data_IF_714442023836
#
_entry.id   IF_714442023836
#
_cell.length_a   1.000
_cell.length_b   1.000
_cell.length_c   1.000
_cell.angle_alpha   90.00
_cell.angle_beta   90.00
_cell.angle_gamma   90.00
#
_symmetry.space_group_name_H-M   'P 1'
#
loop_
_entity.id
_entity.type
_entity.pdbx_description
1 polymer ?
#
# COMPACT_ATOMS: atom_id res chain seq x y z
N UNK A 1 -25.77 18.16 21.54
CA UNK A 1 -27.74 18.55 21.71
C UNK A 1 -27.54 19.76 22.14
N UNK A 2 -26.91 20.77 22.80
CA UNK A 2 -26.85 21.74 23.57
C UNK A 2 -26.27 23.01 22.56
N UNK A 3 -25.52 22.39 21.82
CA UNK A 3 -25.08 23.61 20.41
C UNK A 3 -23.63 23.94 21.37
N UNK A 4 -22.86 23.06 22.42
CA UNK A 4 -21.39 23.21 22.74
C UNK A 4 -20.56 22.60 21.45
N UNK A 5 -19.33 23.10 21.48
CA UNK A 5 -18.43 22.61 20.78
C UNK A 5 -17.48 21.13 21.30
N UNK A 6 -18.11 19.82 20.50
CA UNK A 6 -17.38 18.97 20.96
C UNK A 6 -15.51 18.78 21.07
N UNK A 7 -15.69 18.28 21.85
CA UNK A 7 -13.54 18.20 22.52
C UNK A 7 -13.49 16.99 23.13
N UNK A 8 -12.50 16.54 22.22
CA UNK A 8 -12.07 14.43 22.56
C UNK A 8 -10.92 14.97 22.55
N UNK A 9 -10.45 13.66 23.26
CA UNK A 9 -8.55 13.63 23.34
C UNK A 9 -8.19 12.80 22.66
N UNK A 10 -6.80 13.45 21.86
CA UNK A 10 -5.66 12.75 20.84
C UNK A 10 -4.64 12.93 20.89
N UNK A 11 -3.57 12.36 20.46
CA UNK A 11 -2.22 12.11 20.91
C UNK A 11 -2.06 13.35 21.03
N UNK A 12 -2.50 15.03 20.12
CA UNK A 12 -1.92 16.05 20.81
C UNK A 12 -2.71 16.44 21.82
N UNK A 13 -3.71 15.90 22.60
CA UNK A 13 -4.38 16.52 23.63
C UNK A 13 -5.91 16.70 23.31
N UNK A 14 -6.63 17.59 24.30
CA UNK A 14 -7.52 17.89 23.66
C UNK A 14 -8.05 18.65 22.74
N UNK A 15 -8.56 18.45 21.60
CA UNK A 15 -8.99 19.28 20.07
C UNK A 15 -10.38 18.65 19.85
N UNK A 16 -10.87 20.11 18.59
CA UNK A 16 -12.08 19.95 18.15
C UNK A 16 -11.87 19.24 16.91
N UNK A 17 -12.90 18.87 16.09
CA UNK A 17 -12.93 17.96 15.29
C UNK A 17 -13.69 18.33 14.23
N UNK A 18 -13.28 19.47 13.08
CA UNK A 18 -13.90 20.15 11.93
C UNK A 18 -14.67 19.42 11.83
N UNK A 19 -16.11 19.94 11.20
CA UNK A 19 -17.13 19.65 10.31
C UNK A 19 -16.34 19.26 9.01
N UNK A 20 -15.86 18.50 8.95
CA UNK A 20 -15.65 17.93 7.62
C UNK A 20 -17.14 17.60 6.26
N UNK A 21 -18.45 17.07 6.54
CA UNK A 21 -19.23 16.89 5.68
C UNK A 21 -19.23 18.85 5.71
N UNK A 22 -19.41 19.42 6.21
CA UNK A 22 -19.97 21.28 5.89
C UNK A 22 -18.83 21.47 4.63
N UNK A 23 -19.15 21.86 3.46
CA UNK A 23 -18.55 22.62 2.52
C UNK A 23 -17.62 23.15 3.13
N UNK A 24 -17.96 24.32 3.71
CA UNK A 24 -16.97 25.84 4.29
C UNK A 24 -15.77 24.90 5.25
N UNK A 25 -16.38 24.40 6.05
CA UNK A 25 -15.68 23.78 6.93
C UNK A 25 -14.16 22.97 6.10
N UNK A 26 -14.99 22.07 5.16
CA UNK A 26 -13.78 21.37 4.28
C UNK A 26 -12.98 22.03 3.92
N UNK A 27 -13.52 23.21 2.87
CA UNK A 27 -12.46 23.81 2.21
C UNK A 27 -11.51 24.73 3.12
N UNK A 28 -12.11 25.06 4.22
CA UNK A 28 -11.39 25.88 5.35
C UNK A 28 -9.83 24.93 5.72
N UNK A 29 -10.49 23.53 5.78
CA UNK A 29 -9.30 22.87 6.17
C UNK A 29 -8.33 22.44 5.02
N UNK A 30 -8.86 22.15 3.77
CA UNK A 30 -8.47 21.97 2.76
C UNK A 30 -7.17 22.72 2.33
N UNK A 31 -7.47 24.18 2.62
CA UNK A 31 -6.43 25.45 2.39
C UNK A 31 -5.06 25.45 3.10
N UNK A 32 -5.22 24.71 4.55
CA UNK A 32 -4.28 24.56 5.69
C UNK A 32 -3.04 23.51 4.58
N UNK A 33 -3.28 22.87 4.21
CA UNK A 33 -2.10 22.17 3.58
C UNK A 33 -1.28 23.08 2.88
N UNK A 34 -1.93 24.05 2.59
CA UNK A 34 -1.12 25.10 1.76
C UNK A 34 0.16 25.19 3.20
N UNK A 35 0.49 25.31 3.66
CA UNK A 35 1.63 25.52 4.80
C UNK A 35 2.50 24.65 5.05
N UNK A 36 2.35 23.97 4.60
CA UNK A 36 2.87 22.42 3.60
C UNK A 36 3.50 22.14 2.63
N UNK A 37 2.64 22.46 1.39
CA UNK A 37 2.86 22.97 0.29
C UNK A 37 3.95 23.97 -0.24
N UNK A 38 3.89 25.02 0.29
CA UNK A 38 4.95 26.12 0.34
C UNK A 38 6.09 25.94 1.05
N UNK A 39 6.68 24.67 2.04
CA UNK A 39 7.69 24.12 2.25
C UNK A 39 8.23 22.77 1.30
N UNK A 40 7.72 22.84 0.30
CA UNK A 40 7.94 22.10 -0.83
C UNK A 40 7.84 20.26 -0.10
N UNK A 41 6.63 20.14 0.08
CA UNK A 41 6.19 18.93 0.96
C UNK A 41 5.07 18.37 -0.02
N UNK A 42 5.10 17.18 -1.18
CA UNK A 42 4.56 16.68 -2.67
C UNK A 42 3.91 15.75 -1.21
N UNK A 43 3.78 15.05 -0.74
CA UNK A 43 3.52 13.71 0.18
C UNK A 43 2.73 14.16 1.11
N UNK A 44 1.47 13.29 1.39
CA UNK A 44 0.49 13.91 2.70
C UNK A 44 0.06 12.64 3.02
N UNK A 45 0.32 11.85 4.52
CA UNK A 45 -0.35 11.18 5.18
C UNK A 45 -1.71 11.64 6.29
N UNK A 46 -2.96 11.07 6.26
CA UNK A 46 -3.67 11.22 7.29
C UNK A 46 -3.97 9.82 7.69
N UNK A 47 -3.47 10.12 8.72
CA UNK A 47 -3.76 9.28 9.93
C UNK A 47 -4.78 9.70 11.19
N UNK A 48 -5.57 8.37 11.76
CA UNK A 48 -6.55 8.48 12.77
C UNK A 48 -7.53 9.20 12.27
N UNK A 49 -7.94 9.32 11.28
CA UNK A 49 -9.06 10.24 10.68
C UNK A 49 -10.26 10.17 10.43
N UNK A 50 -10.49 9.32 11.05
CA UNK A 50 -11.70 7.96 11.34
C UNK A 50 -13.20 9.30 12.55
N UNK A 51 -12.72 10.28 13.13
CA UNK A 51 -11.87 10.17 13.66
C UNK A 51 -11.56 9.14 14.91
N UNK A 52 -10.18 8.98 14.99
CA UNK A 52 -9.86 7.91 16.93
C UNK A 52 -9.85 8.94 17.83
N UNK A 53 -10.63 8.53 18.38
CA UNK A 53 -10.99 9.15 19.79
C UNK A 53 -10.09 8.05 21.21
N UNK A 54 -9.25 9.31 21.83
CA UNK A 54 -8.94 8.75 23.05
C UNK A 54 -10.09 8.83 24.12
N UNK A 55 -10.28 9.63 24.46
CA UNK A 55 -11.91 9.97 25.26
C UNK A 55 -12.73 11.28 25.14
N UNK A 56 -13.73 11.10 24.80
CA UNK A 56 -15.10 11.98 25.38
C UNK A 56 -14.78 12.46 27.08
N UNK A 57 -14.80 13.92 26.65
CA UNK A 57 -14.87 14.67 28.41
C UNK A 57 -15.72 13.93 29.69
N UNK A 58 -16.85 13.59 28.96
CA UNK A 58 -17.84 13.66 30.44
C UNK A 58 -17.44 11.60 30.72
N UNK A 59 -17.00 11.08 29.73
CA UNK A 59 -16.77 10.04 29.78
C UNK A 59 -14.81 9.92 30.59
N UNK A 60 -14.74 10.56 30.69
CA UNK A 60 -12.94 10.96 31.23
C UNK A 60 -12.92 11.20 33.09
N UNK A 61 -14.26 12.08 33.11
CA UNK A 61 -14.54 12.50 34.42
C UNK A 61 -15.28 11.15 35.47
N UNK A 62 -16.22 10.66 34.68
CA UNK A 62 -16.61 9.09 35.46
C UNK A 62 -15.77 8.41 35.41
N UNK A 63 -14.24 7.90 34.66
CA UNK A 63 -13.82 7.19 34.82
C UNK A 63 -12.62 7.35 35.54
N UNK A 64 -12.69 8.36 36.22
CA UNK A 64 -11.87 8.93 37.50
C UNK A 64 -12.21 8.99 38.66
N UNK A 65 -13.85 9.19 39.00
CA UNK A 65 -14.61 9.16 39.70
C UNK A 65 -14.64 7.24 40.04
N UNK A 66 -14.81 6.76 38.92
CA UNK A 66 -14.45 5.13 39.24
C UNK A 66 -13.03 4.30 39.57
N UNK A 67 -12.21 5.01 39.35
CA UNK A 67 -11.03 4.81 39.71
C UNK A 67 -10.67 5.57 41.13
N UNK A 68 -11.15 6.30 41.58
CA UNK A 68 -11.07 6.33 43.26
C UNK A 68 -12.24 5.51 44.04
N UNK A 69 -13.32 5.10 43.36
CA UNK A 69 -13.55 4.08 43.85
C UNK A 69 -12.60 2.99 44.43
N UNK A 70 -12.02 2.61 42.92
CA UNK A 70 -11.04 1.37 42.99
C UNK A 70 -9.88 1.82 44.56
N UNK A 71 -9.33 3.05 44.02
CA UNK A 71 -8.48 3.20 45.08
C UNK A 71 -8.67 2.84 46.55
N UNK A 72 -10.00 2.78 46.75
CA UNK A 72 -10.78 2.71 48.26
C UNK A 72 -10.48 0.78 49.18
N UNK A 73 -10.89 0.03 47.74
CA UNK A 73 -10.05 -0.88 47.97
C UNK A 73 -8.77 -1.76 47.89
N UNK A 74 -9.29 -2.87 48.34
CA UNK A 74 -8.01 -3.75 48.37
C UNK A 74 -7.34 -4.30 46.91
N UNK A 75 -5.87 -3.95 46.46
CA UNK A 75 -5.40 -4.01 45.05
C UNK A 75 -5.65 -5.92 45.14
N UNK A 76 -6.18 -6.64 44.04
CA UNK A 76 -6.17 -7.79 43.82
C UNK A 76 -6.03 -8.24 42.19
N UNK A 77 -6.37 -8.92 42.07
CA UNK A 77 -6.81 -9.38 40.23
C UNK A 77 -8.34 -9.02 39.54
N UNK A 78 -9.10 -8.91 40.49
CA UNK A 78 -10.28 -7.85 40.31
C UNK A 78 -10.34 -6.79 39.93
N UNK A 79 -9.82 -5.90 41.17
CA UNK A 79 -9.38 -4.50 41.10
C UNK A 79 -8.91 -4.06 40.15
N UNK A 80 -7.73 -4.76 40.30
CA UNK A 80 -6.45 -4.53 38.81
C UNK A 80 -6.74 -4.14 37.44
N UNK A 81 -7.91 -5.63 37.13
CA UNK A 81 -8.49 -5.88 35.86
C UNK A 81 -9.56 -5.08 35.82
N UNK A 82 -10.32 -4.72 36.29
CA UNK A 82 -11.60 -3.62 36.72
C UNK A 82 -10.99 -2.45 36.03
N UNK A 83 -9.63 -1.37 36.56
CA UNK A 83 -9.12 -0.39 36.11
C UNK A 83 -8.43 -0.49 34.96
N UNK A 84 -7.85 -1.36 34.53
CA UNK A 84 -7.57 -1.99 33.17
C UNK A 84 -8.46 -1.70 32.15
N UNK A 85 -9.66 -2.72 32.60
CA UNK A 85 -10.37 -2.14 31.60
C UNK A 85 -11.53 -0.78 31.34
N UNK A 86 -11.35 -0.35 32.63
CA UNK A 86 -11.87 1.00 32.36
C UNK A 86 -11.10 2.02 31.83
N UNK A 87 -9.58 1.78 31.58
CA UNK A 87 -8.67 2.69 30.89
C UNK A 87 -8.71 2.31 29.72
N UNK A 88 -9.29 0.82 29.28
CA UNK A 88 -9.02 0.71 27.82
C UNK A 88 -10.18 1.22 27.09
N UNK A 89 -11.53 0.82 27.89
CA UNK A 89 -12.93 1.09 27.85
C UNK A 89 -13.14 2.72 27.17
N UNK A 90 -11.97 3.47 27.52
CA UNK A 90 -12.04 5.02 27.09
C UNK A 90 -11.67 5.09 25.42
N UNK A 91 -11.32 4.72 24.78
CA UNK A 91 -11.22 4.64 23.22
C UNK A 91 -12.22 4.20 22.75
N UNK A 92 -12.68 5.34 21.70
CA UNK A 92 -13.04 4.75 20.56
C UNK A 92 -14.65 4.59 21.18
N UNK A 93 -15.41 4.89 22.11
CA UNK A 93 -17.01 4.92 22.63
C UNK A 93 -17.75 5.26 21.74
N UNK A 94 -18.63 4.50 21.45
CA UNK A 94 -19.99 4.55 20.92
C UNK A 94 -20.51 5.95 21.46
N UNK A 95 -20.64 5.84 22.76
CA UNK A 95 -21.56 7.18 23.46
C UNK A 95 -20.68 8.34 22.84
N UNK A 96 -19.61 8.36 23.04
CA UNK A 96 -18.64 9.76 22.32
C UNK A 96 -19.22 10.23 20.82
N UNK A 97 -18.94 9.18 19.85
CA UNK A 97 -19.66 9.29 18.90
C UNK A 97 -21.00 9.56 18.27
N UNK A 98 -21.59 9.24 19.48
CA UNK A 98 -23.36 9.84 19.29
C UNK A 98 -23.21 11.27 20.20
N UNK A 99 -22.69 11.54 20.66
CA UNK A 99 -22.44 13.12 21.50
C UNK A 99 -22.35 14.13 20.60
N UNK A 100 -21.93 14.11 19.18
CA UNK A 100 -21.99 14.83 18.18
C UNK A 100 -22.45 14.78 16.91
N UNK A 101 -22.68 15.52 16.29
CA UNK A 101 -23.26 16.21 14.73
C UNK A 101 -22.54 16.79 14.12
N UNK A 102 -22.96 16.80 12.65
CA UNK A 102 -22.39 17.11 11.58
C UNK A 102 -23.57 18.42 10.94
N UNK A 103 -23.11 18.84 10.22
CA UNK A 103 -24.14 20.15 9.23
C UNK A 103 -23.78 19.45 7.62
N UNK A 104 -24.93 18.56 7.37
CA UNK A 104 -24.75 17.93 5.83
C UNK A 104 -26.28 18.54 5.58
N UNK A 105 -25.71 18.95 3.52
CA UNK A 105 -27.21 19.97 2.67
C UNK A 105 -28.11 20.34 4.10
N UNK A 106 -27.81 21.39 5.03
CA UNK A 106 -28.80 21.81 5.72
C UNK A 106 -29.77 20.99 6.78
N UNK A 107 -29.38 19.91 7.06
CA UNK A 107 -29.50 18.60 7.93
C UNK A 107 -28.05 18.22 8.86
N UNK A 108 -28.66 18.01 10.15
CA UNK A 108 -28.21 17.65 11.62
C UNK A 108 -28.16 16.49 11.64
N UNK A 109 -26.87 15.72 10.97
CA UNK A 109 -26.62 14.51 11.57
C UNK A 109 -25.90 14.30 12.42
N UNK A 110 -26.44 13.02 13.28
CA UNK A 110 -25.59 12.56 14.34
C UNK A 110 -23.60 11.72 13.44
N UNK A 111 -22.84 12.00 14.21
CA UNK A 111 -21.36 11.35 13.74
C UNK A 111 -21.93 9.99 13.93
N UNK A 112 -22.26 9.14 14.54
CA UNK A 112 -22.34 7.90 14.62
C UNK A 112 -23.09 7.17 12.96
N UNK A 113 -23.32 7.97 12.44
CA UNK A 113 -25.02 7.82 10.84
C UNK A 113 -23.65 7.62 10.07
N UNK A 114 -22.66 8.74 9.85
CA UNK A 114 -21.90 9.57 8.95
C UNK A 114 -20.19 8.86 9.32
N UNK A 115 -20.18 7.72 10.88
CA UNK A 115 -18.75 8.29 10.87
C UNK A 115 -17.46 7.41 9.56
N UNK A 116 -18.41 6.75 8.70
CA UNK A 116 -16.93 5.93 7.91
C UNK A 116 -17.09 7.46 6.88
N UNK A 117 -17.48 8.23 6.44
CA UNK A 117 -17.75 9.22 5.48
C UNK A 117 -16.42 10.24 5.82
N UNK A 118 -16.32 10.20 7.72
CA UNK A 118 -15.56 11.53 7.92
C UNK A 118 -14.27 11.73 7.30
N UNK A 119 -13.23 10.07 7.39
CA UNK A 119 -11.88 10.50 6.77
C UNK A 119 -12.25 10.42 4.99
N UNK A 120 -12.83 9.72 4.79
CA UNK A 120 -13.54 9.97 2.71
C UNK A 120 -13.76 11.90 2.87
N UNK A 121 -14.22 12.81 3.50
CA UNK A 121 -14.34 14.08 3.32
C UNK A 121 -13.35 14.97 3.44
N UNK A 122 -12.35 14.14 4.92
CA UNK A 122 -10.91 15.23 5.24
C UNK A 122 -9.92 14.51 3.61
N UNK A 123 -10.32 12.91 3.27
CA UNK A 123 -9.30 13.16 2.20
C UNK A 123 -10.03 14.06 0.88
N UNK A 124 -11.24 13.86 0.61
CA UNK A 124 -11.35 15.12 -0.28
C UNK A 124 -11.26 16.42 -0.13
N UNK A 125 -11.41 16.66 1.19
CA UNK A 125 -10.78 18.48 1.27
C UNK A 125 -9.38 18.73 1.17
N UNK A 126 -8.20 17.54 1.24
CA UNK A 126 -7.08 18.06 0.43
C UNK A 126 -7.25 17.61 -1.30
N UNK A 127 -7.67 16.56 -1.51
CA UNK A 127 -7.51 16.51 -2.89
C UNK A 127 -8.37 18.05 -3.44
N UNK A 128 -9.36 18.36 -3.16
CA UNK A 128 -10.25 19.56 -3.64
C UNK A 128 -8.60 20.57 -3.60
N UNK A 129 -8.35 20.69 -2.47
CA UNK A 129 -7.52 22.16 -2.20
C UNK A 129 -5.99 21.44 -3.35
N UNK A 130 -5.54 20.53 -3.25
CA UNK A 130 -4.19 20.37 -4.69
C UNK A 130 -5.15 20.59 -5.50
N UNK A 131 -6.50 20.38 -5.88
CA UNK A 131 -6.41 21.17 -7.42
C UNK A 131 -6.50 22.15 -7.39
N UNK A 132 -6.90 22.79 -6.06
CA UNK A 132 -7.18 24.80 -6.43
C UNK A 132 -5.69 25.20 -6.12
N UNK A 133 -4.91 24.51 -5.30
CA UNK A 133 -3.08 25.31 -5.33
C UNK A 133 -1.88 24.97 -5.85
N UNK A 134 -2.35 23.82 -6.56
CA UNK A 134 -1.60 23.23 -7.63
C UNK A 134 -2.03 22.34 -8.33
N UNK A 135 -2.49 22.96 -9.55
CA UNK A 135 -3.24 22.35 -10.21
C UNK A 135 -2.18 21.52 -11.42
N UNK A 136 -1.15 22.14 -11.94
CA UNK A 136 -0.55 21.45 -12.72
C UNK A 136 0.44 19.97 -12.41
N UNK A 137 0.33 20.29 -10.32
CA UNK A 137 1.49 18.70 -10.33
C UNK A 137 0.44 17.92 -9.19
N UNK A 138 0.85 16.43 -9.76
CA UNK A 138 0.84 16.01 -8.57
C UNK A 138 1.32 15.74 -7.07
N UNK A 139 0.23 15.92 -6.71
CA UNK A 139 0.15 15.65 -5.13
C UNK A 139 0.10 14.22 -4.33
N UNK A 140 1.04 13.64 -3.66
CA UNK A 140 0.48 12.30 -2.74
C UNK A 140 -0.11 12.59 -1.42
N UNK A 141 -1.37 11.89 -1.32
CA UNK A 141 -2.44 11.71 -0.60
C UNK A 141 -2.56 9.92 -0.19
N UNK A 142 -2.89 9.39 0.52
CA UNK A 142 -2.99 8.26 1.59
C UNK A 142 -3.59 8.75 2.83
N UNK A 143 -4.20 7.88 3.13
CA UNK A 143 -5.18 7.89 4.38
C UNK A 143 -5.55 6.51 5.38
N UNK A 144 -5.54 6.54 6.56
CA UNK A 144 -6.23 5.31 7.65
C UNK A 144 -7.46 5.09 7.11
N UNK A 145 -8.40 6.14 7.09
CA UNK A 145 -10.00 6.11 7.30
C UNK A 145 -10.17 5.42 5.71
N UNK A 146 -11.03 5.51 5.31
CA UNK A 146 -11.57 5.14 3.74
C UNK A 146 -13.17 4.96 3.85
N UNK A 147 -13.74 5.26 2.17
CA UNK A 147 -15.21 4.97 1.77
C UNK A 147 -14.48 4.81 0.62
N UNK A 148 -16.00 4.13 -0.13
CA UNK A 148 -16.18 4.21 -1.64
C UNK A 148 -16.01 5.36 -2.07
N UNK A 149 -15.30 5.36 -3.39
CA UNK A 149 -15.21 6.95 -3.86
C UNK A 149 -14.02 7.26 -3.50
N UNK A 150 -12.91 7.25 -2.48
CA UNK A 150 -12.30 7.61 -2.32
C UNK A 150 -11.14 7.82 -2.40
N UNK A 151 -10.61 6.82 -3.51
CA UNK A 151 -9.71 6.42 -4.38
C UNK A 151 -9.60 7.57 -5.80
N UNK A 152 -10.32 8.44 -5.93
CA UNK A 152 -10.40 9.50 -6.49
C UNK A 152 -9.47 10.80 -5.89
N UNK A 153 -9.04 10.81 -4.62
CA UNK A 153 -8.28 11.65 -3.87
C UNK A 153 -7.50 11.22 -3.49
N UNK A 154 -7.11 10.24 -3.21
CA UNK A 154 -5.78 9.61 -2.77
C UNK A 154 -5.69 8.18 -2.30
N UNK A 155 -4.63 6.89 -1.90
CA UNK A 155 -4.36 6.10 -1.26
C UNK A 155 -5.26 5.27 -0.35
N UNK A 156 -4.37 4.32 0.34
CA UNK A 156 -4.90 3.66 1.66
C UNK A 156 -3.79 2.86 1.89
N UNK A 157 -3.47 2.57 3.49
CA UNK A 157 -2.57 1.36 3.66
C UNK A 157 -3.24 1.01 4.46
N UNK A 158 -3.02 -0.67 5.12
CA UNK A 158 -3.81 -1.72 5.34
C UNK A 158 -3.70 -1.22 7.15
N UNK A 159 -3.26 -0.15 7.46
CA UNK A 159 -3.21 0.33 9.29
C UNK A 159 -2.42 -0.27 9.37
N UNK A 160 -2.40 -0.64 11.31
CA UNK A 160 -1.60 -0.83 12.31
C UNK A 160 -1.74 -2.46 12.10
N UNK A 161 -0.67 -3.13 11.26
CA UNK A 161 -0.34 -4.63 11.01
C UNK A 161 0.62 -5.21 12.44
N UNK A 162 0.87 -5.77 12.03
CA UNK A 162 2.00 -6.94 13.01
C UNK A 162 3.01 -7.59 12.86
N UNK A 163 3.87 -7.46 12.96
CA UNK A 163 5.37 -8.65 12.67
C UNK A 163 4.99 -9.75 13.27
N UNK A 164 4.26 -10.11 12.29
CA UNK A 164 3.58 -11.74 12.38
C UNK A 164 3.61 -12.53 10.93
N UNK A 165 3.91 -13.45 10.31
CA UNK A 165 4.24 -14.40 9.23
C UNK A 165 2.78 -14.21 8.52
N UNK A 166 1.35 -14.80 9.47
CA UNK A 166 0.50 -14.70 8.65
C UNK A 166 -0.29 -13.04 8.22
N UNK A 167 0.09 -12.04 8.18
CA UNK A 167 0.40 -10.60 7.87
C UNK A 167 1.03 -10.29 6.69
N UNK A 168 1.94 -11.39 6.26
CA UNK A 168 2.35 -11.35 4.76
C UNK A 168 1.40 -11.88 3.94
N UNK A 169 0.50 -13.19 4.14
CA UNK A 169 -0.42 -13.66 3.38
C UNK A 169 -1.77 -12.99 3.08
N UNK A 170 -1.88 -11.92 4.41
CA UNK A 170 -3.03 -11.32 4.91
C UNK A 170 -3.12 -9.97 4.16
N UNK A 171 -1.71 -9.35 3.98
CA UNK A 171 -1.62 -8.41 3.01
C UNK A 171 -1.56 -8.51 1.44
N UNK A 172 -1.45 -9.67 1.05
CA UNK A 172 -1.12 -10.47 -0.22
C UNK A 172 -2.34 -10.54 -0.47
N UNK A 173 -3.13 -11.40 0.20
CA UNK A 173 -5.02 -10.91 -0.25
C UNK A 173 -5.65 -9.92 -0.28
N UNK A 174 -5.16 -9.08 0.69
CA UNK A 174 -6.03 -7.47 0.69
C UNK A 174 -5.87 -6.86 -0.35
N UNK A 175 -4.73 -6.89 -1.05
CA UNK A 175 -4.61 -6.11 -2.39
C UNK A 175 -5.53 -6.24 -3.58
N UNK A 176 -5.96 -7.72 -4.14
CA UNK A 176 -6.96 -7.65 -5.14
C UNK A 176 -8.34 -7.04 -4.53
N UNK A 177 -8.53 -6.83 -3.37
CA UNK A 177 -10.11 -6.69 -2.60
C UNK A 177 -9.76 -4.96 -2.70
N UNK A 178 -8.99 -4.32 -2.48
CA UNK A 178 -8.25 -2.98 -2.54
C UNK A 178 -8.36 -2.31 -3.83
N UNK A 179 -8.34 -2.98 -4.65
CA UNK A 179 -8.39 -2.75 -6.09
C UNK A 179 -9.38 -3.07 -6.67
N UNK A 180 -9.87 -3.72 -6.27
CA UNK A 180 -11.73 -3.83 -6.73
C UNK A 180 -12.38 -2.66 -6.56
N UNK A 181 -12.03 -1.90 -5.43
CA UNK A 181 -12.77 -0.76 -4.50
C UNK A 181 -12.02 0.62 -5.47
N UNK A 182 -10.74 0.36 -6.41
CA UNK A 182 -10.18 1.73 -6.98
C UNK A 182 -8.98 2.18 -6.12
N UNK A 183 -8.80 1.67 -4.78
CA UNK A 183 -7.53 1.57 -4.49
C UNK A 183 -6.23 0.94 -5.31
N UNK A 184 -5.63 1.91 -6.20
CA UNK A 184 -4.39 1.03 -6.78
C UNK A 184 -3.57 1.77 -5.86
N UNK A 185 -3.21 2.83 -5.44
CA UNK A 185 -2.00 3.39 -4.56
C UNK A 185 -2.44 2.77 -3.11
N UNK A 186 -1.51 1.79 -2.71
CA UNK A 186 -1.81 1.07 -1.57
C UNK A 186 -0.96 0.01 -0.91
N UNK A 187 -0.72 -0.50 0.19
CA UNK A 187 0.32 -1.32 0.71
C UNK A 187 0.17 -1.50 2.07
N UNK A 188 1.47 -1.90 2.88
CA UNK A 188 1.21 -2.24 4.53
C UNK A 188 2.34 -1.86 5.13
N UNK A 189 2.37 -1.92 6.26
CA UNK A 189 3.97 -1.39 6.90
C UNK A 189 4.57 -2.60 7.23
N UNK A 190 5.71 -2.65 6.16
CA UNK A 190 6.89 -3.50 5.92
C UNK A 190 7.10 -3.87 7.05
N UNK A 191 7.35 -4.99 7.82
CA UNK A 191 7.94 -5.98 8.90
C UNK A 191 7.04 -5.44 10.18
N UNK A 192 6.03 -5.41 10.11
CA UNK A 192 4.91 -4.99 11.17
C UNK A 192 4.90 -3.79 11.30
N UNK A 193 4.17 -2.98 11.67
CA UNK A 193 3.80 -1.89 12.90
C UNK A 193 4.00 -2.09 14.50
N UNK A 194 3.02 -3.04 14.95
CA UNK A 194 3.30 -3.64 16.57
C UNK A 194 3.76 -4.62 16.29
N UNK A 195 4.46 -4.71 17.35
CA UNK A 195 5.36 -5.66 18.33
C UNK A 195 6.57 -5.65 17.41
N UNK A 196 7.69 -6.94 17.61
CA UNK A 196 9.08 -6.73 17.61
C UNK A 196 8.99 -7.54 15.89
N UNK A 197 9.90 -7.03 14.86
CA UNK A 197 10.21 -7.48 13.90
C UNK A 197 10.82 -8.33 13.87
N UNK A 198 11.85 -9.78 13.17
CA UNK A 198 12.87 -9.98 12.90
C UNK A 198 13.54 -9.93 11.94
N UNK A 199 14.69 -10.41 11.44
CA UNK A 199 15.21 -10.28 10.35
C UNK A 199 14.55 -10.87 9.04
N UNK A 200 14.76 -12.01 8.91
CA UNK A 200 13.91 -13.15 8.25
C UNK A 200 12.38 -12.79 7.86
N UNK A 201 11.73 -12.17 8.65
CA UNK A 201 9.94 -11.85 8.62
C UNK A 201 10.20 -10.28 7.78
N UNK A 202 11.09 -9.87 8.04
CA UNK A 202 11.40 -8.55 7.11
C UNK A 202 11.54 -8.65 5.61
N UNK A 203 12.80 -9.49 5.77
CA UNK A 203 13.25 -9.55 4.19
C UNK A 203 12.38 -10.67 3.63
N UNK A 204 11.59 -11.52 4.00
CA UNK A 204 9.94 -12.16 3.53
C UNK A 204 9.50 -10.97 2.82
N UNK A 205 8.76 -10.03 3.79
CA UNK A 205 7.60 -9.06 3.61
C UNK A 205 8.28 -8.24 3.01
N UNK A 206 9.67 -7.99 2.11
CA UNK A 206 9.70 -7.11 1.00
C UNK A 206 9.69 -7.56 -0.06
N UNK A 207 9.95 -9.05 0.03
CA UNK A 207 9.74 -9.91 -1.46
C UNK A 207 8.20 -9.57 -2.06
N UNK A 208 7.18 -9.30 -1.20
CA UNK A 208 5.85 -8.40 -1.44
C UNK A 208 6.11 -7.29 -1.41
N UNK A 209 6.09 -6.62 -0.65
CA UNK A 209 6.39 -4.93 -0.86
C UNK A 209 7.24 -4.63 -1.86
N UNK A 210 7.95 -4.90 -2.63
CA UNK A 210 8.63 -4.30 -3.08
C UNK A 210 7.78 -4.08 -4.76
N UNK A 211 6.40 -5.19 -4.59
CA UNK A 211 5.71 -4.82 -6.03
C UNK A 211 4.47 -4.14 -5.81
N UNK A 212 4.45 -3.33 -4.09
CA UNK A 212 3.24 -2.41 -3.99
C UNK A 212 3.58 -1.15 -3.91
N UNK A 213 2.96 -0.55 -4.73
CA UNK A 213 2.53 0.86 -4.87
C UNK A 213 3.35 1.56 -3.68
N UNK A 214 2.67 1.84 -2.59
CA UNK A 214 3.14 2.05 -1.00
C UNK A 214 4.07 1.06 -0.77
N UNK A 215 5.21 1.14 -0.12
CA UNK A 215 6.33 0.65 -0.09
C UNK A 215 6.97 0.90 1.12
N UNK A 216 6.93 0.79 2.00
CA UNK A 216 6.79 1.95 3.52
C UNK A 216 7.31 0.70 4.69
N UNK A 217 9.04 0.66 5.21
CA UNK A 217 8.97 0.49 6.49
C UNK A 217 8.30 1.34 7.59
N UNK A 218 7.29 0.63 8.77
CA UNK A 218 7.25 1.64 9.61
C UNK A 218 6.95 0.98 10.46
N UNK A 219 6.88 1.32 12.26
CA UNK A 219 6.79 0.61 13.32
C UNK A 219 6.41 1.90 14.30
N UNK A 220 5.84 0.96 15.23
CA UNK A 220 5.00 1.79 16.59
C UNK A 220 6.35 2.21 17.18
N UNK A 221 6.39 3.07 17.88
CA UNK A 221 7.54 3.83 18.78
C UNK A 221 7.36 2.83 20.04
N UNK A 222 8.74 2.31 20.63
CA UNK A 222 9.11 1.58 21.84
C UNK A 222 8.50 -0.40 21.05
N UNK A 223 8.88 -0.81 19.73
CA UNK A 223 8.96 -1.76 19.21
C UNK A 223 10.38 -1.69 18.89
N UNK A 224 11.14 -2.56 18.97
CA UNK A 224 12.58 -2.97 17.89
C UNK A 224 12.80 -2.03 16.77
N UNK A 225 13.71 -1.02 16.95
CA UNK A 225 14.14 -0.72 15.26
C UNK A 225 14.17 -1.54 14.36
N UNK A 226 13.83 -1.09 13.27
CA UNK A 226 13.55 -1.96 12.05
C UNK A 226 14.14 -1.48 11.04
N UNK A 227 14.89 -0.26 10.94
CA UNK A 227 15.64 0.14 9.52
C UNK A 227 16.14 -0.84 9.46
N UNK A 228 16.71 -1.34 7.78
CA UNK A 228 17.12 -2.35 7.08
C UNK A 228 19.19 -2.26 7.73
N UNK A 229 19.30 -1.09 7.82
CA UNK A 229 21.03 -1.21 8.34
C UNK A 229 21.10 -1.50 9.54
N UNK A 230 20.15 -1.91 10.63
CA UNK A 230 19.61 -2.28 11.68
C UNK A 230 20.54 -4.07 12.07
N UNK A 231 20.04 -4.15 10.74
CA UNK A 231 20.03 -5.83 10.63
C UNK A 231 21.21 -6.45 10.46
N UNK A 232 21.76 -7.78 10.43
CA UNK A 232 22.98 -8.51 10.06
C UNK A 232 23.23 -8.66 8.63
N UNK A 233 22.81 -8.83 7.87
CA UNK A 233 22.57 -8.72 6.40
C UNK A 233 22.05 -7.80 5.34
N UNK A 234 22.68 -5.99 5.50
CA UNK A 234 22.28 -5.81 5.15
C UNK A 234 22.56 -5.33 3.15
N UNK A 235 23.10 -6.28 2.82
CA UNK A 235 23.12 -6.61 1.76
C UNK A 235 22.56 -7.17 0.90
N UNK A 236 21.44 -7.80 1.43
CA UNK A 236 20.35 -8.59 1.38
C UNK A 236 19.46 -7.51 0.74
N UNK A 237 18.62 -6.57 1.89
CA UNK A 237 17.93 -5.82 2.20
C UNK A 237 18.56 -4.68 0.61
N UNK A 238 19.77 -4.57 0.72
CA UNK A 238 19.97 -3.62 -0.62
C UNK A 238 19.85 -4.06 -1.90
N UNK A 239 20.09 -5.44 -2.26
CA UNK A 239 19.43 -6.00 -2.95
C UNK A 239 18.10 -6.41 -3.62
N UNK A 240 17.44 -6.57 -2.48
CA UNK A 240 16.10 -6.38 -2.94
C UNK A 240 15.64 -5.42 -3.07
N UNK A 241 15.71 -4.13 -2.68
CA UNK A 241 15.49 -2.52 -2.19
C UNK A 241 15.54 -2.49 -4.03
N UNK A 242 16.71 -2.32 -4.17
CA UNK A 242 18.04 -2.52 -5.93
C UNK A 242 16.68 -2.78 -6.81
N UNK A 243 16.34 -3.90 -6.34
CA UNK A 243 15.03 -4.95 -7.68
C UNK A 243 13.97 -3.95 -7.81
N UNK A 244 13.55 -3.21 -6.27
CA UNK A 244 12.72 -2.52 -6.56
C UNK A 244 12.25 -1.12 -7.45
N UNK A 245 13.58 -0.50 -7.71
CA UNK A 245 14.23 0.38 -8.09
C UNK A 245 14.23 0.34 -9.63
N UNK A 246 14.76 -1.32 -9.94
CA UNK A 246 14.94 -1.73 -11.49
C UNK A 246 13.51 -1.92 -11.83
N UNK A 247 12.84 -2.21 -11.25
CA UNK A 247 11.19 -2.80 -11.32
C UNK A 247 10.20 -1.42 -11.49
N UNK A 248 10.57 -0.33 -11.19
CA UNK A 248 10.12 0.94 -11.23
C UNK A 248 9.02 0.86 -12.78
N UNK A 249 10.05 0.98 -13.60
CA UNK A 249 9.21 0.87 -15.02
C UNK A 249 8.58 -0.05 -15.15
N UNK A 250 8.35 -0.84 -15.00
CA UNK A 250 6.88 -2.00 -15.46
C UNK A 250 5.85 -1.47 -13.94
N UNK A 251 6.02 -1.18 -12.74
CA UNK A 251 4.94 -1.07 -12.12
C UNK A 251 4.40 0.19 -12.26
N UNK A 252 5.17 1.53 -12.56
CA UNK A 252 4.28 2.72 -13.04
C UNK A 252 3.31 2.55 -13.84
N UNK A 253 3.89 1.38 -15.42
CA UNK A 253 3.18 1.98 -16.20
C UNK A 253 1.80 0.58 -15.73
N UNK A 254 2.02 -0.10 -15.01
CA UNK A 254 0.87 -1.18 -14.86
C UNK A 254 0.22 -0.47 -13.75
N UNK A 255 0.84 0.39 -13.16
CA UNK A 255 -0.30 1.59 -12.20
C UNK A 255 -1.24 2.21 -12.83
N UNK A 256 -0.47 3.10 -14.11
CA UNK A 256 -0.89 3.93 -14.89
C UNK A 256 -1.97 3.27 -15.78
N UNK A 257 -1.39 2.74 -16.18
CA UNK A 257 -2.72 1.75 -17.75
C UNK A 257 -3.76 1.27 -16.43
N UNK A 258 -3.76 0.63 -15.48
CA UNK A 258 -4.82 0.20 -14.54
C UNK A 258 -5.99 1.15 -13.92
N UNK A 259 -5.04 2.38 -13.23
CA UNK A 259 -5.55 3.71 -13.22
C UNK A 259 -6.33 4.69 -14.52
N UNK A 260 -6.03 4.24 -15.67
CA UNK A 260 -6.28 5.43 -17.12
C UNK A 260 -7.62 3.94 -17.59
N UNK A 261 -7.70 2.79 -17.66
CA UNK A 261 -8.30 2.33 -17.95
C UNK A 261 -9.46 1.59 -17.11
N UNK A 262 -9.38 2.11 -15.68
CA UNK A 262 -10.49 1.19 -15.42
C UNK A 262 -10.42 -0.36 -14.54
N UNK A 263 -9.16 -0.72 -14.47
CA UNK A 263 -8.85 -2.16 -14.15
C UNK A 263 -7.73 -2.25 -13.03
N UNK A 264 -7.40 -3.78 -12.44
CA UNK A 264 -6.70 -4.07 -11.02
C UNK A 264 -5.08 -4.01 -11.51
N UNK A 265 -4.68 -3.43 -10.68
CA UNK A 265 -3.19 -3.74 -11.03
C UNK A 265 -2.37 -5.22 -10.38
N UNK A 266 -3.58 -6.00 -8.86
CA UNK A 266 -3.05 -7.16 -8.65
C UNK A 266 -4.62 -7.89 -8.90
N UNK A 267 -4.45 -8.69 -10.00
CA UNK A 267 -5.52 -9.79 -10.05
C UNK A 267 -5.21 -11.42 -9.62
N UNK A 268 -6.31 -11.70 -8.59
CA UNK A 268 -6.20 -12.78 -8.42
C UNK A 268 -5.63 -13.76 -9.89
N UNK A 269 -5.48 -15.05 -9.59
CA UNK A 269 -5.27 -16.24 -10.86
C UNK A 269 -6.56 -16.33 -11.06
N UNK A 270 -7.35 -16.39 -10.70
CA UNK A 270 -8.86 -16.64 -11.28
C UNK A 270 -9.71 -15.56 -11.87
N UNK A 271 -9.22 -14.25 -12.07
CA UNK A 271 -9.42 -13.62 -12.96
C UNK A 271 -8.74 -13.19 -14.28
N UNK A 272 -7.68 -13.77 -14.63
CA UNK A 272 -6.85 -14.15 -15.83
C UNK A 272 -7.29 -15.31 -16.17
N UNK A 273 -7.46 -16.42 -15.51
CA UNK A 273 -7.69 -17.73 -15.74
C UNK A 273 -8.94 -18.58 -15.39
N UNK A 274 -9.90 -17.79 -15.85
CA UNK A 274 -11.48 -17.85 -15.26
C UNK A 274 -11.81 -19.04 -15.74
N UNK A 275 -11.41 -20.29 -16.76
CA UNK A 275 -11.83 -21.92 -16.69
C UNK A 275 -10.76 -22.57 -16.39
N UNK A 276 -9.41 -22.21 -15.16
CA UNK A 276 -8.90 -22.97 -14.64
C UNK A 276 -9.77 -22.85 -13.51
N UNK A 277 -9.65 -24.51 -12.65
CA UNK A 277 -10.36 -24.89 -11.64
C UNK A 277 -9.66 -24.73 -10.34
N UNK A 278 -7.97 -24.83 -10.85
CA UNK A 278 -7.11 -25.08 -9.57
C UNK A 278 -6.74 -23.51 -9.63
N UNK A 279 -6.61 -22.90 -10.60
CA UNK A 279 -6.53 -21.09 -10.27
C UNK A 279 -7.74 -20.69 -9.54
N UNK A 280 -9.09 -20.70 -9.46
CA UNK A 280 -10.24 -20.46 -9.37
C UNK A 280 -9.53 -20.56 -7.40
N UNK A 281 -9.01 -21.27 -7.11
CA UNK A 281 -8.71 -21.78 -5.11
C UNK A 281 -7.73 -21.21 -5.08
N UNK A 282 -6.61 -20.39 -5.62
CA UNK A 282 -5.34 -20.35 -5.41
C UNK A 282 -5.85 -18.97 -4.47
N UNK A 283 -5.10 -18.54 -3.55
CA UNK A 283 -5.11 -17.38 -2.72
C UNK A 283 -4.32 -16.79 -2.11
N UNK A 284 -2.72 -17.42 -2.56
CA UNK A 284 -1.54 -16.88 -1.89
C UNK A 284 -0.27 -16.90 -3.29
N UNK A 285 -1.29 -16.14 -4.32
CA UNK A 285 -0.36 -16.33 -5.66
C UNK A 285 -1.20 -14.65 -6.41
N UNK A 286 -0.93 -14.04 -6.83
CA UNK A 286 -1.11 -12.78 -7.65
C UNK A 286 -0.43 -12.82 -8.94
N UNK A 287 -1.48 -12.13 -9.81
CA UNK A 287 -0.97 -11.53 -10.65
C UNK A 287 -0.75 -10.09 -10.65
N UNK A 288 0.97 -9.43 -11.30
CA UNK A 288 1.05 -8.11 -11.46
C UNK A 288 1.46 -7.53 -12.55
N UNK A 289 0.20 -6.56 -12.46
CA UNK A 289 -0.23 -6.35 -14.13
C UNK A 289 -0.33 -7.35 -15.16
N UNK A 290 0.00 -7.30 -15.94
CA UNK A 290 -0.45 -8.43 -17.32
C UNK A 290 0.80 -9.73 -17.42
N UNK A 291 1.92 -9.08 -17.27
CA UNK A 291 3.09 -10.22 -17.35
C UNK A 291 3.88 -10.83 -16.30
N UNK A 292 3.43 -10.14 -14.86
CA UNK A 292 3.96 -11.24 -14.12
C UNK A 292 3.37 -11.60 -12.99
N UNK A 293 3.56 -12.57 -12.05
CA UNK A 293 2.81 -13.24 -11.52
C UNK A 293 3.82 -13.40 -9.93
N UNK A 294 3.27 -13.66 -9.03
CA UNK A 294 4.02 -13.42 -7.72
C UNK A 294 3.69 -14.51 -7.00
N UNK A 295 4.63 -15.32 -6.15
CA UNK A 295 4.13 -16.50 -5.02
C UNK A 295 5.60 -15.67 -4.11
N UNK A 296 5.11 -15.17 -3.04
CA UNK A 296 6.22 -14.51 -1.31
C UNK A 296 5.80 -15.80 -0.80
N UNK A 297 6.91 -16.00 0.01
CA UNK A 297 6.94 -16.70 0.89
C UNK A 297 6.63 -16.01 2.28
N UNK A 298 5.55 -16.80 2.70
CA UNK A 298 4.72 -16.48 4.05
C UNK A 298 5.16 -17.03 5.54
N UNK A 299 6.05 -18.13 5.43
CA UNK A 299 6.05 -18.81 6.32
C UNK A 299 7.79 -19.07 6.93
N UNK A 300 7.69 -18.70 8.36
CA UNK A 300 9.30 -18.94 9.12
C UNK A 300 9.32 -20.04 9.23
N UNK A 301 10.72 -19.90 8.46
CA UNK A 301 11.79 -20.87 8.52
C UNK A 301 11.58 -21.82 7.51
N UNK A 302 10.84 -21.47 6.41
CA UNK A 302 10.32 -21.90 5.05
C UNK A 302 11.71 -21.69 3.78
N UNK A 303 12.16 -22.37 3.00
CA UNK A 303 13.27 -22.26 2.48
C UNK A 303 12.63 -23.19 0.73
N UNK A 304 11.30 -21.94 0.60
CA UNK A 304 10.17 -22.64 -0.37
C UNK A 304 9.18 -22.41 -0.27
N UNK A 305 8.19 -22.80 -1.18
CA UNK A 305 6.81 -23.11 -1.43
C UNK A 305 6.43 -24.06 -2.17
N UNK A 306 5.07 -24.57 -1.94
CA UNK A 306 4.43 -24.47 -3.30
C UNK A 306 3.46 -23.46 -4.20
N UNK A 307 3.57 -23.52 -5.02
CA UNK A 307 2.71 -22.88 -5.95
C UNK A 307 2.42 -23.66 -7.82
N UNK A 308 1.16 -22.74 -7.72
CA UNK A 308 0.48 -23.35 -8.97
C UNK A 308 0.76 -22.49 -10.26
N UNK A 309 1.14 -23.05 -11.20
CA UNK A 309 1.25 -22.29 -12.56
C UNK A 309 0.18 -23.06 -13.69
N UNK A 310 -1.00 -21.80 -13.70
CA UNK A 310 -1.85 -22.48 -14.70
C UNK A 310 -1.32 -22.56 -16.07
N UNK A 311 -0.18 -22.21 -16.73
CA UNK A 311 0.82 -22.00 -17.86
C UNK A 311 2.29 -22.41 -17.43
N UNK A 312 2.67 -22.51 -18.43
CA UNK A 312 4.34 -22.85 -18.30
C UNK A 312 4.76 -21.42 -18.36
N UNK A 313 5.72 -21.07 -17.44
CA UNK A 313 6.28 -19.56 -16.92
C UNK A 313 7.64 -19.62 -17.00
N UNK A 314 7.96 -18.96 -17.23
CA UNK A 314 10.16 -18.65 -17.20
C UNK A 314 9.84 -17.96 -15.24
N UNK A 315 10.60 -18.28 -14.90
CA UNK A 315 11.26 -17.86 -13.24
C UNK A 315 12.20 -17.45 -13.22
N UNK A 316 12.44 -16.64 -12.97
CA UNK A 316 13.60 -15.07 -12.61
C UNK A 316 13.48 -15.13 -10.76
N UNK A 317 14.84 -16.06 -10.44
CA UNK A 317 14.70 -16.08 -8.97
C UNK A 317 16.19 -14.87 -8.72
N UNK A 318 15.65 -13.52 -8.05
CA UNK A 318 16.37 -12.45 -8.50
C UNK A 318 16.65 -12.62 -6.58
N UNK A 319 18.12 -12.33 -6.18
CA UNK A 319 18.89 -12.21 -5.08
C UNK A 319 19.46 -10.40 -4.96
N UNK A 320 19.61 -9.99 -6.44
CA UNK A 320 19.63 -8.66 -6.73
C UNK A 320 18.93 -8.24 -8.29
N UNK A 321 19.13 -6.89 -8.37
CA UNK A 321 18.89 -6.97 -9.97
C UNK A 321 19.78 -7.15 -10.79
N UNK A 322 20.96 -7.25 -10.31
CA UNK A 322 22.27 -8.23 -11.36
C UNK A 322 22.35 -9.43 -11.37
N UNK A 323 21.78 -10.33 -10.13
CA UNK A 323 22.02 -11.32 -9.13
C UNK A 323 20.71 -11.96 -9.70
N UNK A 324 20.74 -13.01 -10.50
CA UNK A 324 19.32 -13.71 -11.20
C UNK A 324 19.56 -15.12 -11.78
N UNK A 325 18.88 -16.33 -11.22
CA UNK A 325 18.63 -17.42 -11.87
C UNK A 325 17.35 -17.55 -12.64
N UNK A 326 17.82 -18.41 -13.55
CA UNK A 326 16.69 -18.09 -14.93
C UNK A 326 16.14 -20.08 -14.73
N UNK A 327 14.97 -20.36 -14.86
CA UNK A 327 14.14 -21.51 -15.26
C UNK A 327 13.12 -21.59 -15.62
N UNK A 328 12.96 -22.37 -16.70
CA UNK A 328 11.47 -22.68 -17.36
C UNK A 328 10.93 -23.68 -16.97
N UNK A 329 9.79 -23.42 -15.87
CA UNK A 329 8.58 -24.32 -15.25
C UNK A 329 7.31 -25.00 -16.40
N UNK A 330 7.20 -25.73 -16.32
CA UNK A 330 5.60 -26.19 -17.05
C UNK A 330 4.53 -25.66 -16.04
N UNK A 331 3.18 -25.68 -16.65
CA UNK A 331 2.36 -25.26 -16.13
C UNK A 331 2.22 -26.94 -14.91
N UNK A 332 1.12 -25.94 -14.00
CA UNK A 332 1.31 -27.84 -13.20
C UNK A 332 1.94 -27.08 -11.73
N UNK A 333 1.36 -27.64 -10.52
CA UNK A 333 2.03 -27.87 -9.29
C UNK A 333 3.43 -28.11 -9.01
N UNK A 334 3.85 -27.07 -8.46
CA UNK A 334 5.72 -26.96 -8.45
C UNK A 334 5.92 -26.66 -6.51
N UNK A 335 6.82 -27.40 -6.25
CA UNK A 335 7.88 -26.91 -5.19
C UNK A 335 9.00 -26.23 -5.34
N UNK A 336 8.94 -24.78 -5.64
CA UNK A 336 10.13 -23.80 -5.68
C UNK A 336 10.72 -23.50 -4.43
N UNK A 337 11.92 -23.48 -5.08
CA UNK A 337 12.92 -23.27 -3.69
C UNK A 337 13.10 -21.84 -3.60
N UNK A 338 12.90 -21.11 -2.35
CA UNK A 338 13.55 -19.74 -2.60
C UNK A 338 14.22 -19.55 -0.99
N UNK A 339 15.67 -18.82 -1.12
CA UNK A 339 16.81 -18.97 -0.40
C UNK A 339 15.65 -17.25 0.67
N UNK A 340 16.49 -17.01 1.84
CA UNK A 340 15.75 -15.69 2.14
C UNK A 340 15.88 -14.66 1.86
N UNK A 341 17.26 -14.02 0.92
CA UNK A 341 16.82 -13.26 -0.15
C UNK A 341 16.28 -12.78 -1.59
N UNK A 342 16.15 -14.12 -1.95
CA UNK A 342 15.39 -14.40 -2.94
C UNK A 342 13.90 -14.29 -3.09
N UNK A 343 13.73 -13.08 -4.25
CA UNK A 343 12.61 -12.64 -4.62
C UNK A 343 12.48 -13.48 -5.87
N UNK A 344 10.84 -14.04 -5.90
CA UNK A 344 10.40 -15.02 -7.34
C UNK A 344 9.59 -14.20 -8.05
N UNK A 345 9.96 -13.96 -9.54
CA UNK A 345 9.00 -13.32 -10.36
C UNK A 345 8.90 -14.37 -11.66
N UNK A 346 7.48 -14.57 -11.83
CA UNK A 346 7.49 -15.41 -12.47
C UNK A 346 6.57 -14.80 -14.05
N UNK A 347 7.42 -14.91 -15.14
CA UNK A 347 6.75 -14.18 -16.45
C UNK A 347 6.33 -14.91 -17.37
N UNK A 348 4.91 -14.41 -18.00
CA UNK A 348 3.88 -15.66 -18.39
C UNK A 348 4.85 -15.48 -20.05
N UNK A 349 4.42 -16.48 -20.42
CA UNK A 349 5.02 -16.87 -22.16
C UNK A 349 4.01 -15.82 -22.89
N UNK A 350 4.89 -15.10 -23.57
CA UNK A 350 5.02 -14.08 -24.79
C UNK A 350 4.55 -12.70 -24.07
N UNK A 351 5.20 -12.22 -22.78
CA UNK A 351 5.34 -11.66 -22.00
C UNK A 351 6.15 -10.88 -21.67
N UNK A 352 6.87 -9.63 -21.86
CA UNK A 352 7.72 -8.86 -21.30
C UNK A 352 7.75 -7.86 -19.91
N UNK A 353 8.61 -7.95 -19.34
CA UNK A 353 8.98 -7.40 -17.87
C UNK A 353 10.14 -5.86 -18.47
N UNK A 354 10.30 -4.64 -18.45
CA UNK A 354 10.80 -3.72 -18.58
C UNK A 354 11.95 -3.51 -17.41
N UNK A 355 13.13 -3.45 -17.16
CA UNK A 355 13.90 -3.04 -15.78
C UNK A 355 14.89 -2.38 -16.30
N UNK A 356 14.78 -1.00 -15.55
CA UNK A 356 15.73 0.29 -15.25
C UNK A 356 17.21 -0.08 -14.23
N UNK A 357 18.28 0.49 -15.14
CA UNK A 357 19.34 0.61 -13.73
C UNK A 357 18.71 1.14 -12.69
N UNK A 358 18.93 0.26 -11.47
CA UNK A 358 18.82 0.98 -10.05
C UNK A 358 19.74 2.09 -9.81
N UNK A 359 19.05 2.84 -8.89
CA UNK A 359 19.50 4.33 -7.89
C UNK A 359 19.11 4.08 -7.17
N UNK A 360 19.34 5.02 -6.14
CA UNK A 360 19.08 5.43 -4.15
C UNK A 360 17.66 6.25 -4.58
N UNK A 361 16.95 6.72 -5.04
CA UNK A 361 15.96 6.92 -5.34
C UNK A 361 15.52 7.15 -6.68
N UNK A 362 14.04 7.35 -7.04
CA UNK A 362 12.95 7.22 -8.08
C UNK A 362 13.90 8.21 -9.53
N UNK A 363 14.36 9.51 -8.71
CA UNK A 363 15.27 10.38 -10.08
C UNK A 363 16.53 10.09 -10.33
N UNK A 364 16.94 8.78 -9.75
CA UNK A 364 18.44 8.17 -9.99
C UNK A 364 18.35 7.00 -11.04
N UNK A 365 16.47 6.37 -11.25
CA UNK A 365 16.49 5.05 -11.96
C UNK A 365 16.43 6.00 -13.61
N UNK A 366 17.69 4.74 -14.20
CA UNK A 366 17.91 5.02 -15.35
C UNK A 366 17.20 4.31 -16.62
N UNK A 367 16.31 5.57 -17.40
CA UNK A 367 15.04 4.82 -18.31
C UNK A 367 15.90 5.03 -19.74
N UNK A 368 17.24 5.46 -19.94
CA UNK A 368 18.09 5.23 -21.15
C UNK A 368 18.60 3.57 -20.90
N UNK A 369 18.15 3.31 -20.43
CA UNK A 369 19.12 1.69 -20.66
C UNK A 369 18.33 0.52 -20.11
N UNK A 370 17.26 -0.34 -21.07
CA UNK A 370 16.31 -1.56 -20.02
C UNK A 370 16.53 -2.54 -20.36
N UNK A 371 16.40 -3.30 -19.60
CA UNK A 371 16.65 -4.90 -19.46
C UNK A 371 15.16 -5.42 -19.71
N UNK A 372 15.07 -6.49 -20.35
CA UNK A 372 13.92 -7.48 -20.51
C UNK A 372 13.92 -8.59 -19.81
N UNK A 373 13.31 -8.71 -18.66
CA UNK A 373 12.70 -10.05 -18.74
C UNK A 373 11.68 -10.25 -19.55
N UNK A 374 11.97 -12.16 -20.37
CA UNK A 374 11.45 -12.39 -21.56
C UNK A 374 10.70 -13.60 -21.20
N UNK A 375 9.79 -14.43 -21.44
CA UNK A 375 9.90 -15.28 -21.98
C UNK A 375 8.76 -15.84 -23.31
N UNK A 376 9.31 -15.61 -24.47
CA UNK A 376 9.04 -15.56 -25.84
C UNK A 376 9.12 -16.96 -26.07
N UNK A 377 7.80 -17.46 -26.86
CA UNK A 377 7.64 -18.92 -27.46
C UNK A 377 7.04 -18.56 -28.91
N UNK A 378 6.45 -17.35 -29.41
CA UNK A 378 6.21 -16.81 -30.87
C UNK A 378 6.68 -15.22 -31.07
N UNK A 379 5.73 -14.30 -29.96
CA UNK A 379 5.77 -12.79 -30.19
C UNK A 379 5.39 -12.11 -28.87
N UNK A 380 6.77 -11.51 -27.82
CA UNK A 380 6.07 -11.02 -27.00
C UNK A 380 5.89 -8.94 -27.27
N UNK A 381 5.00 -8.80 -26.48
CA UNK A 381 4.48 -7.18 -26.80
C UNK A 381 4.68 -6.89 -25.38
N UNK A 382 4.62 -5.60 -24.99
CA UNK A 382 5.40 -5.01 -23.68
C UNK A 382 4.45 -3.51 -24.06
N UNK A 383 3.24 -3.02 -23.60
CA UNK A 383 3.19 -1.61 -23.19
C UNK A 383 3.44 -0.42 -22.56
N UNK A 384 5.07 0.13 -22.13
CA UNK A 384 5.66 0.43 -21.06
C UNK A 384 5.14 2.21 -21.32
N UNK A 385 4.56 2.63 -20.09
CA UNK A 385 4.36 4.19 -20.02
C UNK A 385 5.46 4.64 -19.15
N UNK A 386 5.50 6.17 -19.59
CA UNK A 386 6.26 6.79 -18.93
C UNK A 386 6.23 8.50 -19.18
N UNK A 387 6.26 9.47 -18.14
CA UNK A 387 6.21 10.61 -18.69
C UNK A 387 7.19 11.40 -17.34
N UNK A 388 6.71 13.03 -17.23
CA UNK A 388 7.74 13.67 -16.38
C UNK A 388 7.72 13.39 -14.67
N UNK A 389 6.91 12.50 -14.47
CA UNK A 389 6.62 11.74 -12.36
C UNK A 389 5.66 12.86 -12.26
N UNK A 390 5.69 14.32 -12.34
CA UNK A 390 5.20 15.32 -11.80
C UNK A 390 3.90 16.01 -12.29
N UNK A 391 3.89 15.99 -13.37
CA UNK A 391 2.63 16.83 -14.29
C UNK A 391 1.13 16.13 -13.59
N UNK A 392 0.08 16.62 -13.82
CA UNK A 392 -0.70 16.08 -13.37
C UNK A 392 -1.23 15.47 -14.54
N UNK A 393 -1.37 15.90 -15.57
CA UNK A 393 -1.85 15.10 -16.91
C UNK A 393 -1.52 13.82 -16.73
N UNK A 394 -2.06 12.94 -17.10
CA UNK A 394 -1.57 11.77 -17.67
C UNK A 394 -2.05 11.66 -19.34
N UNK A 395 -1.71 11.38 -20.29
CA UNK A 395 -1.67 10.70 -21.27
C UNK A 395 -1.44 9.65 -22.24
N UNK A 396 -1.95 8.22 -21.90
CA UNK A 396 -1.61 6.86 -22.17
C UNK A 396 -1.01 7.34 -23.80
N UNK A 397 -2.06 8.07 -24.80
CA UNK A 397 -1.01 7.75 -26.25
C UNK A 397 -0.31 7.99 -26.52
N UNK A 398 0.63 9.22 -26.07
CA UNK A 398 1.63 10.17 -25.86
C UNK A 398 2.64 9.21 -25.44
N UNK A 399 2.52 9.14 -23.76
CA UNK A 399 3.58 8.03 -23.16
C UNK A 399 3.98 6.76 -23.29
N UNK A 400 3.04 6.14 -24.05
CA UNK A 400 3.39 4.71 -24.12
C UNK A 400 4.30 4.89 -25.11
N UNK A 401 5.15 3.66 -25.29
CA UNK A 401 6.15 3.04 -25.92
C UNK A 401 5.92 1.64 -25.98
N UNK A 402 5.89 1.21 -27.34
CA UNK A 402 5.18 -0.43 -27.23
C UNK A 402 6.85 -1.21 -28.22
N UNK A 403 7.23 -1.89 -26.56
CA UNK A 403 8.33 -2.77 -26.91
C UNK A 403 7.79 -4.39 -27.34
N UNK A 404 8.25 -4.82 -28.50
CA UNK A 404 8.50 -6.09 -29.22
C UNK A 404 9.31 -6.79 -29.09
N UNK A 405 9.31 -8.29 -28.68
CA UNK A 405 10.54 -9.29 -28.34
C UNK A 405 9.82 -10.43 -29.51
N UNK A 406 11.13 -10.57 -30.44
CA UNK A 406 10.44 -12.15 -31.19
C UNK A 406 11.76 -13.26 -30.82
N UNK A 407 11.24 -14.67 -31.10
CA UNK A 407 11.71 -15.82 -30.72
C UNK A 407 13.27 -15.96 -30.59
N UNK A 408 14.05 -15.39 -31.91
CA UNK A 408 15.38 -15.16 -32.37
C UNK A 408 15.41 -13.71 -31.46
N UNK A 409 14.91 -13.41 -30.88
CA UNK A 409 15.85 -12.16 -29.67
C UNK A 409 16.05 -10.63 -30.05
N UNK A 410 15.47 -10.52 -31.80
CA UNK A 410 15.05 -9.25 -32.14
C UNK A 410 14.14 -8.08 -30.89
N UNK A 411 14.24 -6.67 -30.15
CA UNK A 411 13.95 -6.18 -29.98
C UNK A 411 13.63 -4.89 -31.07
N UNK A 412 12.61 -4.47 -30.94
CA UNK A 412 11.77 -3.75 -31.45
C UNK A 412 10.76 -2.55 -30.90
N UNK A 413 11.44 -1.35 -30.77
CA UNK A 413 10.24 -0.28 -29.29
C UNK A 413 9.81 0.53 -30.62
N UNK A 414 8.64 1.16 -30.61
CA UNK A 414 8.46 2.06 -31.22
C UNK A 414 7.39 2.91 -30.54
N UNK A 415 7.67 4.60 -29.94
CA UNK A 415 6.71 5.21 -28.89
C UNK A 415 7.06 6.47 -28.52
N UNK A 416 7.65 7.12 -27.37
CA UNK A 416 8.15 7.96 -26.76
C UNK A 416 9.09 7.96 -26.10
N UNK A 417 9.49 6.70 -25.69
CA UNK A 417 10.77 6.64 -24.80
C UNK A 417 12.22 6.12 -26.24
N UNK A 418 13.28 6.79 -25.83
CA UNK A 418 14.31 6.68 -26.70
C UNK A 418 15.30 5.31 -25.32
N UNK A 419 15.56 4.25 -25.99
CA UNK A 419 16.49 3.51 -24.89
C UNK A 419 16.85 2.43 -25.37
N UNK A 420 18.13 1.99 -24.86
CA UNK A 420 18.97 1.19 -25.57
C UNK A 420 17.88 -0.16 -24.72
N UNK A 421 18.12 -1.55 -25.62
CA UNK A 421 16.84 -2.28 -24.96
C UNK A 421 18.13 -3.74 -25.15
N UNK A 422 18.13 -4.36 -24.04
CA UNK A 422 18.87 -5.65 -23.86
C UNK A 422 17.84 -6.69 -22.98
N UNK A 423 18.35 -8.21 -23.65
CA UNK A 423 17.02 -8.92 -23.01
C UNK A 423 18.11 -10.06 -21.91
N UNK A 424 17.51 -9.88 -21.12
CA UNK A 424 17.97 -10.90 -19.25
C UNK A 424 17.60 -12.03 -19.34
#
# INVERSE_FOLDING_TARGET
>A
EDGSEFVGGVWPGRCHFPDMLNDDARKWFGRKYKLLLDQGIDGFWNDMNEPALFYGEDYLTKAFEKLDEYRKQELNLHTFFGMKNLVLGLSNRKEDYESFYHEYKGERIRHDKVHNLYGYYMTRSAGEAFDELEPDKRILMFSRASYVGMHRYGGVWTGDNSSWWSHILMNLQMLPGLNMCGFLYTGADLGGFGCDTTEDLLLRWLELGIFTPLMRNHSAKGTREQEFYRFGHVEDFRGIIGLRYALVPYLYSEFVKAAMRDDMMFLPLAFVYPKDQEAAVVEDQLMVGESVMIAPVYRQNARGRYVYLPEDMKLYRFRSSEDVDIEVLRAGHHYVKAELNEVLVFVRPNHVVPLAGGGCCVADVDMSRLRLLHFVTDQAEYELYDDDGYGKKIDLESGITKVRVTVDGKVDAEGALEAEWTLL
#
